data_IF_490550147532
#
_entry.id   IF_490550147532
#
_cell.length_a   1.000
_cell.length_b   1.000
_cell.length_c   1.000
_cell.angle_alpha   90.00
_cell.angle_beta   90.00
_cell.angle_gamma   90.00
#
_symmetry.space_group_name_H-M   'P 1'
#
loop_
_entity.id
_entity.type
_entity.pdbx_description
1 polymer ?
#
# COMPACT_ATOMS: atom_id res chain seq x y z
N UNK A 1 -21.55 -14.69 -30.93
CA UNK A 1 -21.22 -13.38 -30.91
C UNK A 1 -21.03 -12.91 -29.38
N UNK A 2 -22.19 -12.73 -28.47
CA UNK A 2 -22.92 -12.54 -27.45
C UNK A 2 -21.86 -13.30 -26.15
N UNK A 3 -21.16 -14.56 -26.30
CA UNK A 3 -20.71 -15.31 -25.12
C UNK A 3 -19.05 -15.29 -25.08
N UNK A 4 -18.81 -14.70 -26.98
CA UNK A 4 -17.33 -14.46 -27.12
C UNK A 4 -16.47 -13.08 -26.48
N UNK A 5 -17.90 -11.66 -26.60
CA UNK A 5 -18.24 -10.81 -25.87
C UNK A 5 -17.66 -10.80 -24.15
N UNK A 6 -18.23 -11.70 -23.54
CA UNK A 6 -18.44 -12.25 -22.13
C UNK A 6 -16.93 -12.39 -21.68
N UNK A 7 -16.58 -13.39 -22.47
CA UNK A 7 -15.16 -14.02 -21.92
C UNK A 7 -14.18 -13.32 -22.24
N UNK A 8 -14.05 -12.09 -23.45
CA UNK A 8 -13.05 -11.19 -23.84
C UNK A 8 -12.90 -9.90 -23.17
N UNK A 9 -14.12 -9.55 -22.63
CA UNK A 9 -14.52 -7.82 -21.70
C UNK A 9 -14.09 -9.12 -20.38
N UNK A 10 -13.81 -9.89 -19.36
CA UNK A 10 -13.80 -10.33 -18.60
C UNK A 10 -12.21 -10.65 -18.47
N UNK A 11 -11.75 -11.46 -19.40
CA UNK A 11 -9.97 -11.77 -19.40
C UNK A 11 -9.42 -10.60 -19.92
N UNK A 12 -10.46 -9.55 -20.46
CA UNK A 12 -9.29 -7.81 -20.50
C UNK A 12 -9.41 -7.27 -19.65
N UNK A 13 -10.63 -7.32 -18.62
CA UNK A 13 -10.55 -6.82 -17.16
C UNK A 13 -9.53 -7.24 -16.10
N UNK A 14 -9.83 -8.32 -16.06
CA UNK A 14 -8.98 -9.38 -15.62
C UNK A 14 -7.02 -8.73 -15.44
N UNK A 15 -7.05 -9.00 -17.16
CA UNK A 15 -5.94 -8.78 -17.27
C UNK A 15 -4.84 -7.35 -17.32
N UNK A 16 -5.52 -6.79 -17.39
CA UNK A 16 -5.57 -4.74 -18.00
C UNK A 16 -5.70 -4.07 -16.60
N UNK A 17 -5.49 -4.62 -15.36
CA UNK A 17 -5.47 -3.82 -14.15
C UNK A 17 -4.45 -4.88 -13.07
N UNK A 18 -3.76 -5.32 -13.52
CA UNK A 18 -3.70 -6.87 -12.71
C UNK A 18 -1.84 -6.78 -12.88
N UNK A 19 -0.87 -6.43 -12.07
CA UNK A 19 0.44 -6.00 -11.72
C UNK A 19 0.30 -7.65 -11.08
N UNK A 20 0.25 -9.10 -11.80
CA UNK A 20 0.95 -10.12 -11.34
C UNK A 20 1.50 -10.92 -10.48
N UNK A 21 2.55 -10.91 -9.45
CA UNK A 21 3.31 -11.94 -9.00
C UNK A 21 4.01 -11.44 -8.03
N UNK A 22 4.20 -10.67 -7.49
CA UNK A 22 4.81 -10.07 -6.17
C UNK A 22 4.08 -9.07 -5.54
N UNK A 23 3.95 -9.23 -3.80
CA UNK A 23 2.98 -8.67 -3.21
C UNK A 23 3.63 -8.12 -2.17
N UNK A 24 2.81 -6.82 -2.51
CA UNK A 24 3.64 -5.25 -1.67
C UNK A 24 2.59 -5.52 -0.82
N UNK A 25 2.59 -4.61 0.59
CA UNK A 25 2.12 -4.32 1.23
C UNK A 25 0.64 -3.06 0.68
N UNK A 26 1.43 -2.27 0.16
CA UNK A 26 0.45 -1.06 -0.51
C UNK A 26 0.55 -1.52 -1.87
N UNK A 27 1.15 -2.22 -3.20
CA UNK A 27 0.62 -2.78 -4.07
C UNK A 27 -0.24 -3.20 -4.57
N UNK A 28 -1.44 -3.39 -3.48
CA UNK A 28 -2.80 -3.85 -4.18
C UNK A 28 -2.93 -5.09 -4.78
N UNK A 29 -2.06 -5.89 -4.77
CA UNK A 29 -1.68 -7.30 -5.90
C UNK A 29 -1.89 -8.57 -5.00
N UNK A 30 -1.84 -8.36 -3.53
CA UNK A 30 -2.25 -9.78 -2.87
C UNK A 30 -3.97 -10.06 -3.38
N UNK A 31 -4.85 -9.69 -3.80
CA UNK A 31 -5.62 -9.93 -4.31
C UNK A 31 -5.95 -10.49 -5.09
N UNK A 32 -4.74 -10.60 -5.83
CA UNK A 32 -4.82 -12.23 -7.14
C UNK A 32 -3.99 -13.07 -6.80
N UNK A 33 -3.34 -12.80 -5.76
CA UNK A 33 -2.47 -14.17 -5.56
C UNK A 33 -3.16 -15.35 -5.18
N UNK A 34 -4.28 -15.42 -5.35
CA UNK A 34 -5.02 -16.70 -5.80
C UNK A 34 -5.07 -17.16 -6.86
N UNK A 35 -5.12 -16.49 -7.99
CA UNK A 35 -5.60 -16.73 -9.46
C UNK A 35 -4.26 -16.16 -10.16
N UNK A 36 -2.92 -15.59 -9.94
CA UNK A 36 -1.89 -15.73 -10.67
C UNK A 36 -1.04 -17.40 -10.99
N UNK A 37 -1.02 -17.62 -12.13
CA UNK A 37 -0.09 -18.56 -12.60
C UNK A 37 1.03 -18.94 -12.15
N UNK A 38 1.24 -19.70 -12.40
CA UNK A 38 3.18 -19.66 -11.84
C UNK A 38 4.06 -18.30 -12.33
N UNK A 39 4.93 -18.10 -12.01
CA UNK A 39 5.68 -17.01 -12.50
C UNK A 39 6.73 -16.71 -11.65
N UNK A 40 8.08 -16.04 -12.09
CA UNK A 40 8.98 -15.49 -12.25
C UNK A 40 9.25 -14.18 -12.26
N UNK A 41 9.30 -13.28 -11.17
CA UNK A 41 9.03 -11.74 -11.50
C UNK A 41 10.72 -11.21 -11.26
N UNK A 42 11.01 -10.27 -12.07
CA UNK A 42 12.22 -9.40 -11.67
C UNK A 42 12.19 -8.55 -11.99
N UNK A 43 11.76 -7.41 -11.49
CA UNK A 43 11.55 -5.92 -11.93
C UNK A 43 12.25 -5.35 -10.85
N UNK A 44 12.48 -3.59 -11.64
CA UNK A 44 13.12 -2.81 -10.40
C UNK A 44 12.57 -2.72 -8.99
N UNK A 45 11.82 -2.64 -9.09
CA UNK A 45 11.33 -2.47 -7.39
C UNK A 45 10.80 -4.11 -6.39
N UNK A 46 11.30 -4.85 -7.60
CA UNK A 46 10.36 -6.50 -6.99
C UNK A 46 11.68 -7.84 -7.54
N UNK A 47 11.80 -8.30 -6.72
CA UNK A 47 12.11 -9.65 -7.25
C UNK A 47 11.68 -11.22 -6.20
N UNK A 48 11.52 -11.94 -7.18
CA UNK A 48 10.69 -13.03 -6.83
C UNK A 48 9.79 -13.96 -7.20
N UNK A 49 8.88 -15.07 -6.44
CA UNK A 49 8.23 -15.90 -7.68
C UNK A 49 7.02 -16.19 -6.73
N UNK A 50 5.96 -16.67 -7.62
CA UNK A 50 4.93 -17.50 -7.06
C UNK A 50 4.76 -19.17 -7.68
N UNK A 51 4.54 -20.14 -7.20
CA UNK A 51 4.42 -21.35 -7.42
C UNK A 51 4.00 -21.87 -6.75
N UNK A 52 3.36 -23.08 -7.73
CA UNK A 52 2.17 -24.44 -7.20
C UNK A 52 1.68 -25.37 -8.24
N UNK A 53 0.32 -25.45 -7.92
CA UNK A 53 0.11 -26.89 -8.30
C UNK A 53 -1.61 -26.24 -8.21
N UNK A 54 -2.65 -26.91 -8.44
CA UNK A 54 -4.35 -26.77 -8.68
C UNK A 54 -4.62 -26.56 -7.29
N UNK A 55 -3.67 -27.12 -6.61
CA UNK A 55 -4.17 -26.97 -4.58
C UNK A 55 -3.71 -26.59 -4.06
N UNK A 56 -2.35 -26.28 -3.98
CA UNK A 56 -1.41 -25.45 -3.28
C UNK A 56 -0.49 -24.40 -4.15
N UNK A 57 -0.54 -23.23 -3.35
CA UNK A 57 0.44 -22.05 -4.13
C UNK A 57 1.44 -21.49 -3.02
N UNK A 58 2.74 -21.59 -3.19
CA UNK A 58 3.09 -20.19 -2.79
C UNK A 58 4.18 -19.20 -3.25
N UNK A 59 4.16 -18.05 -2.39
CA UNK A 59 5.18 -17.29 -3.16
C UNK A 59 6.04 -16.74 -1.88
N UNK A 60 7.21 -16.16 -2.76
CA UNK A 60 8.24 -15.83 -1.92
C UNK A 60 8.98 -15.04 -2.50
N UNK A 61 9.28 -13.45 -1.94
CA UNK A 61 10.19 -12.54 -2.44
C UNK A 61 10.25 -10.77 -1.97
N UNK A 62 10.90 -10.15 -2.92
CA UNK A 62 11.08 -8.91 -2.21
C UNK A 62 10.53 -7.53 -2.60
N UNK A 63 10.02 -6.92 -2.38
CA UNK A 63 9.65 -5.81 -2.74
C UNK A 63 10.28 -4.75 -2.07
N UNK A 64 10.43 -3.29 -3.09
CA UNK A 64 10.33 -1.87 -2.13
C UNK A 64 9.46 -1.03 -2.22
N UNK A 65 8.30 -1.17 -0.71
CA UNK A 65 7.97 0.20 -0.37
C UNK A 65 8.15 1.30 -0.23
N UNK A 66 8.83 2.35 -1.09
CA UNK A 66 9.31 3.47 -0.85
C UNK A 66 9.91 3.52 -0.15
N UNK A 67 10.95 2.85 0.57
CA UNK A 67 11.75 3.05 1.60
C UNK A 67 13.18 3.05 1.29
N UNK A 68 13.80 2.94 0.21
CA UNK A 68 14.84 2.95 -0.81
C UNK A 68 14.51 4.25 -1.42
N UNK A 69 16.04 4.46 -2.39
CA UNK A 69 15.82 5.13 -3.48
C UNK A 69 15.02 4.61 -4.88
N UNK A 70 14.34 5.44 -5.67
CA UNK A 70 13.50 4.83 -6.42
C UNK A 70 13.70 3.67 -7.28
N UNK A 71 13.11 2.60 -7.13
CA UNK A 71 12.95 1.73 -8.08
C UNK A 71 14.43 0.37 -7.49
N UNK A 72 14.95 1.19 -6.16
CA UNK A 72 16.32 0.27 -5.24
C UNK A 72 15.69 -0.36 -3.95
N UNK A 73 15.98 -1.40 -4.13
CA UNK A 73 16.05 -2.24 -2.98
C UNK A 73 17.32 -2.13 -2.11
N UNK A 74 18.52 -1.35 -2.57
CA UNK A 74 19.55 -0.75 -2.15
C UNK A 74 19.69 1.26 -2.04
N UNK A 75 19.68 1.32 -0.96
CA UNK A 75 19.62 3.15 -0.79
C UNK A 75 21.29 3.53 0.02
N UNK A 76 21.63 4.32 -0.87
CA UNK A 76 23.13 4.93 -0.12
C UNK A 76 22.65 5.38 1.17
N UNK A 77 23.37 5.39 2.15
CA UNK A 77 23.41 6.36 3.29
C UNK A 77 23.70 7.42 3.22
N UNK A 78 22.98 8.84 3.22
CA UNK A 78 23.55 9.74 3.57
C UNK A 78 24.74 10.87 4.51
N UNK A 79 24.66 10.30 5.45
CA UNK A 79 25.87 10.44 6.41
C UNK A 79 27.04 10.16 5.89
N UNK A 80 27.40 9.06 5.14
CA UNK A 80 28.58 8.87 4.70
C UNK A 80 29.17 9.00 3.09
N UNK A 81 29.13 10.33 2.80
CA UNK A 81 29.57 11.36 2.64
C UNK A 81 31.03 11.31 2.30
N UNK A 82 31.64 10.64 1.34
CA UNK A 82 33.28 10.34 1.31
C UNK A 82 33.96 9.42 2.42
N UNK A 83 33.01 8.61 2.78
CA UNK A 83 33.47 7.70 4.01
C UNK A 83 33.55 5.80 2.99
N UNK A 84 33.28 5.52 2.07
CA UNK A 84 32.85 4.52 1.72
C UNK A 84 31.51 4.09 0.94
N UNK A 85 31.47 2.74 0.49
CA UNK A 85 30.27 2.16 -0.39
C UNK A 85 29.23 1.42 0.38
N UNK A 86 28.47 2.54 1.55
CA UNK A 86 27.79 1.83 2.40
C UNK A 86 25.90 1.83 1.78
N UNK A 87 25.59 0.51 1.92
CA UNK A 87 24.21 0.29 1.47
C UNK A 87 23.37 0.15 2.50
N UNK A 88 22.29 0.59 2.65
CA UNK A 88 20.94 0.19 3.62
C UNK A 88 20.29 -0.92 2.50
N UNK A 89 20.46 -1.75 2.89
CA UNK A 89 18.90 -2.76 2.65
C UNK A 89 17.91 -2.82 3.27
N UNK A 90 16.50 -1.57 2.39
CA UNK A 90 15.49 -1.95 3.33
C UNK A 90 14.21 -2.73 2.49
N UNK A 91 14.61 -3.85 2.26
CA UNK A 91 13.82 -4.17 1.87
C UNK A 91 12.37 -4.75 2.62
N UNK A 92 10.84 -4.83 1.60
CA UNK A 92 9.82 -5.67 2.41
C UNK A 92 10.53 -7.05 1.70
N UNK A 93 10.23 -7.83 2.99
CA UNK A 93 9.98 -9.35 2.37
C UNK A 93 9.14 -10.30 2.44
N UNK A 94 8.21 -10.34 1.49
CA UNK A 94 6.86 -10.91 1.06
C UNK A 94 6.80 -12.75 0.85
N UNK A 95 6.28 -13.18 1.54
CA UNK A 95 5.46 -14.75 1.58
C UNK A 95 4.38 -15.16 1.95
N UNK A 96 3.97 -16.03 1.10
CA UNK A 96 2.18 -16.18 1.26
C UNK A 96 2.40 -18.21 0.85
N UNK A 97 0.82 -18.53 1.09
CA UNK A 97 1.03 -20.25 1.35
C UNK A 97 -1.01 -19.59 0.88
N UNK A 98 -0.97 -20.49 0.47
CA UNK A 98 -2.69 -20.65 -0.29
C UNK A 98 -3.11 -22.09 -0.73
N UNK A 99 -4.24 -22.88 -0.34
CA UNK A 99 -4.59 -23.81 -0.46
C UNK A 99 -5.62 -22.95 -1.83
N UNK A 100 -5.63 -23.39 -2.86
CA UNK A 100 -6.55 -23.43 -4.05
C UNK A 100 -7.60 -24.50 -4.13
N UNK A 101 -9.09 -24.16 -4.66
CA UNK A 101 -9.89 -24.90 -5.33
C UNK A 101 -10.87 -24.22 -6.21
N UNK A 102 -12.10 -24.79 -6.95
CA UNK A 102 -13.17 -24.34 -7.70
C UNK A 102 -13.90 -23.93 -6.71
N UNK A 103 -14.35 -24.14 -5.70
CA UNK A 103 -15.39 -23.65 -5.21
C UNK A 103 -15.02 -22.32 -3.90
N UNK A 104 -14.01 -22.24 -3.54
CA UNK A 104 -13.30 -21.48 -2.60
C UNK A 104 -11.73 -21.91 -2.66
N UNK A 105 -11.08 -20.42 -2.49
CA UNK A 105 -9.54 -20.35 -2.45
C UNK A 105 -9.24 -19.57 -1.51
N UNK A 106 -8.32 -19.75 -0.48
CA UNK A 106 -7.79 -19.00 0.54
C UNK A 106 -6.43 -19.31 0.92
N UNK A 107 -6.17 -17.82 1.65
CA UNK A 107 -4.27 -17.87 1.47
C UNK A 107 -3.67 -16.82 2.30
N UNK A 108 -2.77 -17.58 3.14
CA UNK A 108 -2.15 -16.13 4.24
C UNK A 108 -0.93 -15.71 3.18
N UNK A 109 -1.10 -14.85 3.36
CA UNK A 109 0.16 -13.55 3.41
C UNK A 109 1.04 -13.17 4.69
N UNK A 110 2.46 -12.70 4.63
CA UNK A 110 3.00 -11.44 5.02
C UNK A 110 4.23 -11.13 4.74
N UNK A 111 3.90 -10.07 5.24
CA UNK A 111 5.08 -9.22 4.53
C UNK A 111 5.77 -8.29 5.86
N UNK A 112 7.19 -8.33 5.88
CA UNK A 112 7.86 -8.03 7.03
C UNK A 112 9.18 -6.41 5.73
N UNK A 113 8.35 -5.29 6.86
CA UNK A 113 9.12 -4.16 5.76
C UNK A 113 10.32 -3.60 6.92
N UNK A 114 11.67 -3.77 6.74
CA UNK A 114 12.81 -3.43 7.59
C UNK A 114 13.05 -2.08 8.18
N UNK A 115 12.69 -1.60 9.51
CA UNK A 115 12.80 -0.27 9.58
C UNK A 115 14.08 0.16 10.00
N UNK A 116 14.47 1.18 10.74
CA UNK A 116 15.79 1.73 10.88
C UNK A 116 15.99 0.99 12.57
N UNK A 117 16.98 1.09 12.95
CA UNK A 117 17.21 0.25 14.33
C UNK A 117 17.31 1.33 15.27
N UNK A 118 16.58 0.86 16.54
CA UNK A 118 16.19 1.88 17.43
C UNK A 118 16.91 1.10 18.93
N UNK A 119 17.19 1.45 19.63
CA UNK A 119 17.88 0.62 21.04
C UNK A 119 16.96 0.23 22.41
N UNK A 120 16.87 -0.98 22.75
CA UNK A 120 16.57 -1.93 23.27
C UNK A 120 16.58 -2.49 24.11
N UNK A 121 16.18 -1.98 25.58
CA UNK A 121 17.16 -2.47 26.44
C UNK A 121 16.71 -3.81 27.25
N UNK A 122 15.40 -3.87 27.40
CA UNK A 122 14.48 -5.32 28.20
C UNK A 122 14.53 -5.37 29.66
N UNK A 123 14.91 -4.22 30.23
CA UNK A 123 14.65 -4.18 31.71
C UNK A 123 16.75 -4.32 32.00
N UNK A 124 17.55 -3.96 31.32
CA UNK A 124 18.96 -4.14 31.00
C UNK A 124 19.86 -2.55 31.26
N UNK A 125 20.58 -2.54 31.99
CA UNK A 125 21.24 -1.12 31.43
C UNK A 125 22.00 -0.52 29.96
N UNK A 126 22.67 -1.80 29.79
CA UNK A 126 23.15 -1.75 28.45
C UNK A 126 21.71 -2.03 27.63
N UNK A 127 21.54 -1.64 26.26
CA UNK A 127 20.67 -2.04 25.28
C UNK A 127 21.41 -2.40 24.10
N UNK A 128 20.11 -2.99 23.55
CA UNK A 128 20.98 -3.42 21.87
C UNK A 128 20.16 -3.13 20.67
N UNK A 129 20.31 -2.83 19.85
CA UNK A 129 20.17 -2.23 18.83
C UNK A 129 19.25 -3.53 18.04
N UNK A 130 18.23 -2.71 17.89
CA UNK A 130 17.61 -3.90 17.13
C UNK A 130 16.70 -3.04 16.07
N UNK A 131 16.22 -3.74 15.12
CA UNK A 131 15.59 -3.11 13.64
C UNK A 131 14.11 -3.28 13.93
N UNK A 132 13.34 -1.77 13.90
CA UNK A 132 12.17 -1.62 13.95
C UNK A 132 11.17 -2.39 13.09
N UNK A 133 10.40 -3.26 12.82
CA UNK A 133 9.74 -3.98 11.90
C UNK A 133 8.41 -4.11 11.49
N UNK A 134 7.83 -3.43 10.37
CA UNK A 134 6.32 -3.32 10.41
C UNK A 134 5.88 -4.61 9.98
N UNK A 135 5.20 -5.57 10.28
CA UNK A 135 4.60 -7.01 10.36
C UNK A 135 3.42 -6.50 9.92
N UNK A 136 3.38 -7.30 8.23
CA UNK A 136 1.71 -7.38 7.79
C UNK A 136 1.32 -9.00 7.28
N UNK A 137 0.58 -9.10 8.17
CA UNK A 137 -0.23 -10.40 8.07
C UNK A 137 -1.19 -9.70 6.58
N UNK A 138 -1.56 -10.45 5.62
CA UNK A 138 -2.46 -10.46 4.58
C UNK A 138 -3.21 -11.98 4.83
N UNK A 139 -4.59 -11.99 5.01
CA UNK A 139 -5.81 -12.79 4.46
C UNK A 139 -6.45 -12.46 3.35
N UNK A 140 -6.54 -13.60 2.57
CA UNK A 140 -6.96 -13.93 0.89
C UNK A 140 -8.03 -14.72 1.09
N UNK A 141 -8.96 -14.15 0.24
CA UNK A 141 -9.86 -15.30 0.04
C UNK A 141 -10.34 -15.20 -1.54
N UNK A 142 -10.87 -15.83 -2.35
CA UNK A 142 -11.71 -16.18 -3.62
C UNK A 142 -12.47 -17.24 -3.79
N UNK A 143 -13.59 -16.70 -3.94
CA UNK A 143 -14.85 -17.37 -4.21
C UNK A 143 -15.99 -17.49 -5.12
N UNK A 144 -17.00 -18.07 -4.92
CA UNK A 144 -18.13 -17.87 -5.95
C UNK A 144 -17.89 -17.86 -7.39
N UNK A 145 -16.88 -18.94 -8.16
CA UNK A 145 -16.07 -19.02 -9.15
C UNK A 145 -15.61 -18.46 -9.63
N UNK A 146 -14.29 -17.49 -8.52
CA UNK A 146 -13.59 -16.19 -8.97
C UNK A 146 -14.30 -15.41 -9.04
N UNK A 147 -15.87 -14.90 -8.52
CA UNK A 147 -16.13 -13.29 -9.14
C UNK A 147 -16.18 -12.77 -7.78
N UNK A 148 -15.87 -13.43 -6.51
CA UNK A 148 -15.68 -12.55 -5.42
C UNK A 148 -13.85 -12.90 -4.84
N UNK A 149 -13.55 -11.83 -4.76
CA UNK A 149 -12.12 -11.75 -4.24
C UNK A 149 -11.82 -10.75 -2.94
N UNK A 150 -10.99 -11.34 -1.91
CA UNK A 150 -10.70 -10.27 -1.03
C UNK A 150 -9.22 -10.31 -1.03
N UNK A 151 -8.51 -9.24 0.20
CA UNK A 151 -7.80 -9.05 0.24
C UNK A 151 -7.57 -8.30 1.72
N UNK A 152 -6.89 -8.70 2.66
CA UNK A 152 -6.96 -7.80 4.31
C UNK A 152 -5.44 -8.03 4.71
N UNK A 153 -4.70 -6.93 4.50
CA UNK A 153 -3.16 -6.53 4.75
C UNK A 153 -3.55 -5.81 6.10
N UNK A 154 -3.03 -6.41 7.13
CA UNK A 154 -3.10 -5.33 8.49
C UNK A 154 -1.83 -5.10 8.97
N UNK A 155 -1.21 -4.14 8.80
CA UNK A 155 0.40 -3.79 8.65
C UNK A 155 0.33 -3.29 10.67
N UNK A 156 1.59 -4.18 11.11
CA UNK A 156 1.93 -3.79 12.69
C UNK A 156 3.02 -3.44 12.60
N UNK A 157 2.92 -2.32 13.65
CA UNK A 157 4.08 -1.88 14.11
C UNK A 157 4.20 -1.89 16.14
N UNK A 158 4.86 -2.35 16.29
CA UNK A 158 4.93 -2.72 18.25
C UNK A 158 6.40 -3.00 18.50
N UNK A 159 6.77 -1.33 19.09
CA UNK A 159 8.16 -1.55 19.61
C UNK A 159 7.55 -1.06 21.30
N UNK A 160 7.68 -2.26 21.57
CA UNK A 160 8.00 -2.45 23.34
C UNK A 160 9.26 -2.48 23.83
N UNK A 161 9.29 -1.67 25.14
CA UNK A 161 10.68 -2.03 25.55
C UNK A 161 9.84 -1.45 27.41
N UNK A 162 11.24 -1.91 28.34
CA UNK A 162 11.28 -1.84 29.11
C UNK A 162 12.28 -1.76 30.12
N UNK A 163 12.39 -0.31 31.14
CA UNK A 163 13.19 -0.03 31.74
C UNK A 163 12.89 0.10 33.52
N UNK A 164 13.52 -0.43 34.27
CA UNK A 164 13.28 -0.92 35.43
C UNK A 164 11.88 -1.27 35.94
N UNK A 165 11.28 -0.38 36.55
CA UNK A 165 9.60 -0.96 36.42
C UNK A 165 8.69 0.01 35.64
N UNK A 166 8.96 0.94 34.70
CA UNK A 166 9.16 0.97 33.43
C UNK A 166 8.66 0.48 32.64
N UNK A 167 7.52 0.48 31.55
CA UNK A 167 7.31 -0.14 30.51
C UNK A 167 6.63 0.54 29.87
N UNK A 168 7.28 0.50 27.90
CA UNK A 168 6.63 1.57 27.25
C UNK A 168 6.68 0.85 26.14
N UNK A 169 5.47 0.96 25.07
CA UNK A 169 5.31 0.32 23.71
C UNK A 169 4.74 1.99 22.83
N UNK A 170 5.34 1.82 21.84
CA UNK A 170 4.89 2.42 20.65
C UNK A 170 4.39 1.66 19.98
N UNK A 171 2.81 1.61 19.40
CA UNK A 171 1.95 1.12 18.51
C UNK A 171 1.49 1.82 17.41
N UNK A 172 1.86 1.75 16.27
CA UNK A 172 0.95 1.25 14.63
C UNK A 172 0.32 0.25 14.20
N UNK A 173 -1.05 0.68 14.02
CA UNK A 173 -1.53 -0.41 13.09
C UNK A 173 -2.46 -0.03 12.27
N UNK A 174 -2.55 -0.35 11.16
CA UNK A 174 -3.61 -0.15 9.75
C UNK A 174 -3.54 -1.28 9.09
N UNK A 175 -5.07 -0.88 8.58
CA UNK A 175 -5.48 -1.61 7.44
C UNK A 175 -6.06 -1.27 6.00
N UNK A 176 -5.66 -2.29 4.76
CA UNK A 176 -6.21 -1.41 3.74
C UNK A 176 -7.34 -2.89 2.80
N UNK A 177 -8.26 -3.07 3.47
CA UNK A 177 -8.82 -4.23 2.95
C UNK A 177 -9.70 -3.80 1.35
N UNK A 178 -9.30 -4.74 0.75
CA UNK A 178 -9.49 -4.96 -0.37
C UNK A 178 -11.25 -6.03 -0.92
N UNK A 179 -11.75 -5.56 -1.77
CA UNK A 179 -13.39 -6.34 -1.52
C UNK A 179 -12.99 -6.19 -3.81
N UNK A 180 -12.97 -7.26 -4.02
CA UNK A 180 -13.50 -7.17 -5.78
C UNK A 180 -14.60 -8.16 -6.13
N UNK A 181 -15.82 -7.56 -6.62
CA UNK A 181 -16.93 -8.29 -7.15
C UNK A 181 -16.60 -8.28 -8.69
N UNK A 182 -17.48 -9.10 -9.41
CA UNK A 182 -17.29 -9.30 -10.78
C UNK A 182 -18.52 -9.93 -10.98
N UNK A 183 -19.62 -9.17 -11.09
CA UNK A 183 -21.36 -9.50 -11.61
C UNK A 183 -21.75 -10.31 -12.73
N UNK A 184 -20.90 -10.52 -13.39
CA UNK A 184 -21.01 -11.38 -14.97
C UNK A 184 -21.72 -10.46 -16.12
N UNK A 185 -21.91 -9.52 -15.50
CA UNK A 185 -22.83 -8.41 -16.72
C UNK A 185 -22.39 -7.44 -17.20
N UNK A 186 -22.31 -7.26 -18.48
CA UNK A 186 -21.94 -7.11 -19.49
C UNK A 186 -21.83 -5.03 -18.99
N UNK A 187 -23.01 -4.71 -18.80
CA UNK A 187 -22.76 -3.55 -18.52
C UNK A 187 -21.96 -2.74 -17.01
N UNK A 188 -21.91 -3.75 -16.19
CA UNK A 188 -21.33 -3.21 -14.39
C UNK A 188 -20.18 -4.27 -14.46
N UNK A 189 -19.68 -5.01 -15.34
CA UNK A 189 -19.05 -6.37 -14.78
C UNK A 189 -18.22 -6.33 -13.93
N UNK A 190 -17.98 -5.09 -13.27
CA UNK A 190 -17.16 -5.05 -11.73
C UNK A 190 -17.27 -4.03 -10.70
N UNK A 191 -17.18 -4.32 -9.41
CA UNK A 191 -17.46 -3.41 -8.46
C UNK A 191 -15.97 -3.69 -7.72
N UNK A 192 -15.53 -2.87 -7.13
CA UNK A 192 -14.37 -2.57 -5.87
C UNK A 192 -14.41 -1.60 -4.52
N UNK A 193 -14.38 -2.24 -3.66
CA UNK A 193 -14.63 -1.52 -2.12
C UNK A 193 -12.94 -1.63 -1.79
N UNK A 194 -12.67 -0.34 -1.44
CA UNK A 194 -11.39 -0.48 -0.66
C UNK A 194 -11.77 0.17 1.03
N UNK A 195 -11.33 -0.66 2.21
CA UNK A 195 -11.50 -0.04 3.18
C UNK A 195 -10.53 0.52 3.92
N UNK A 196 -9.95 1.66 4.19
CA UNK A 196 -8.89 1.98 5.00
C UNK A 196 -9.14 2.52 6.50
N UNK A 197 -8.23 1.80 7.76
CA UNK A 197 -8.36 2.34 8.76
C UNK A 197 -6.30 2.47 8.93
N UNK A 198 -6.49 3.80 10.17
CA UNK A 198 -4.83 3.46 10.70
C UNK A 198 -4.89 4.33 11.99
N UNK A 199 -4.32 3.64 12.94
CA UNK A 199 -4.39 4.06 14.49
C UNK A 199 -2.50 4.15 14.67
N UNK A 200 -1.93 5.35 15.36
CA UNK A 200 -0.70 5.49 15.71
C UNK A 200 -0.46 6.31 17.29
N UNK A 201 -0.17 5.46 18.23
CA UNK A 201 -0.02 5.90 19.37
C UNK A 201 1.06 5.02 20.43
N UNK A 202 1.07 5.69 21.63
CA UNK A 202 2.22 5.17 22.57
C UNK A 202 1.30 5.14 23.95
N UNK A 203 2.21 4.02 24.89
CA UNK A 203 1.39 3.73 26.05
C UNK A 203 3.03 3.66 26.78
N UNK A 204 2.49 4.42 28.05
CA UNK A 204 3.41 4.18 29.36
C UNK A 204 3.09 3.85 30.00
N UNK A 205 3.67 2.75 31.11
CA UNK A 205 2.97 2.34 32.22
C UNK A 205 4.02 2.26 33.51
N UNK A 206 3.89 2.60 34.65
CA UNK A 206 4.83 2.47 36.14
C UNK A 206 4.59 2.96 37.02
N UNK A 207 5.06 2.24 38.22
CA UNK A 207 4.24 2.98 39.59
C UNK A 207 2.73 2.60 39.69
N UNK A 208 1.97 2.04 39.04
CA UNK A 208 0.53 1.93 38.96
C UNK A 208 0.10 2.64 37.67
N UNK A 209 0.73 3.55 37.52
CA UNK A 209 -0.47 4.12 36.43
C UNK A 209 0.11 4.00 35.07
N UNK A 210 -1.27 4.35 34.26
CA UNK A 210 -0.63 3.93 32.97
C UNK A 210 -1.22 5.21 32.01
N UNK A 211 -0.22 5.52 31.05
CA UNK A 211 -0.60 6.69 30.50
C UNK A 211 -1.06 6.74 28.49
N UNK A 212 -2.04 6.79 28.25
CA UNK A 212 -2.18 6.21 27.07
C UNK A 212 -2.51 7.60 25.97
N UNK A 213 -1.51 7.63 24.91
CA UNK A 213 -1.07 8.82 24.06
C UNK A 213 -1.88 8.48 22.10
N UNK A 214 -3.04 8.83 21.78
CA UNK A 214 -2.74 8.85 20.44
C UNK A 214 -2.43 9.83 19.78
N UNK A 215 -1.55 9.31 18.65
CA UNK A 215 -0.67 10.79 17.58
C UNK A 215 -1.81 10.49 16.21
N UNK A 216 -2.10 9.80 15.78
CA UNK A 216 -3.01 10.15 14.89
C UNK A 216 -4.08 8.79 14.49
N UNK A 217 -5.07 8.97 13.94
CA UNK A 217 -5.84 8.31 13.50
C UNK A 217 -6.77 8.06 12.25
N UNK A 218 -6.69 7.77 11.04
CA UNK A 218 -7.48 7.87 10.14
C UNK A 218 -8.72 6.86 9.89
N UNK A 219 -9.46 7.36 8.99
CA UNK A 219 -10.61 6.27 8.04
C UNK A 219 -10.29 6.82 6.42
N UNK A 220 -10.88 5.84 5.99
CA UNK A 220 -11.25 6.01 4.73
C UNK A 220 -11.44 5.03 3.91
N UNK A 221 -12.20 5.35 2.84
CA UNK A 221 -12.69 4.34 1.43
C UNK A 221 -12.39 4.56 0.00
N UNK A 222 -12.61 3.61 -0.85
CA UNK A 222 -12.60 4.45 -2.16
C UNK A 222 -13.41 2.86 -3.06
N UNK A 223 -14.34 3.36 -3.38
CA UNK A 223 -15.84 2.84 -4.44
C UNK A 223 -15.59 3.23 -5.52
N UNK A 224 -15.54 2.29 -6.58
CA UNK A 224 -15.03 1.87 -7.80
C UNK A 224 -16.58 1.07 -8.59
N UNK A 225 -17.15 1.24 -9.38
CA UNK A 225 -17.76 1.24 -10.66
C UNK A 225 -17.39 0.75 -11.62
N UNK A 226 -17.24 -0.06 -12.42
CA UNK A 226 -17.17 -0.38 -13.45
C UNK A 226 -17.72 -0.84 -15.07
N UNK A 227 -17.63 0.04 -15.88
CA UNK A 227 -19.02 -0.48 -16.57
C UNK A 227 -18.35 -0.87 -18.38
N UNK A 228 -18.78 -2.02 -18.68
CA UNK A 228 -18.19 -2.74 -19.60
C UNK A 228 -19.03 -2.19 -20.77
N UNK A 229 -17.97 -2.19 -21.95
CA UNK A 229 -18.24 -2.10 -23.54
C UNK A 229 -17.32 -2.09 -24.65
N UNK A 230 -17.78 -2.42 -25.92
CA UNK A 230 -16.39 -2.90 -27.39
C UNK A 230 -17.40 -1.50 -28.26
N UNK A 231 -16.24 -1.12 -28.64
CA UNK A 231 -16.28 -0.26 -30.08
C UNK A 231 -14.83 -1.20 -30.91
N UNK A 232 -15.56 -1.84 -31.86
CA UNK A 232 -14.22 -2.90 -32.13
C UNK A 232 -13.88 -3.46 -31.97
N UNK A 233 -12.41 -3.55 -31.84
CA UNK A 233 -11.23 -4.53 -31.39
C UNK A 233 -11.03 -3.29 -29.82
N UNK A 234 -11.19 -2.13 -29.44
CA UNK A 234 -11.16 -1.57 -28.65
C UNK A 234 -11.49 -1.77 -27.22
N UNK A 235 -11.64 -2.49 -26.06
CA UNK A 235 -12.64 -2.34 -25.19
C UNK A 235 -12.12 -1.24 -24.18
N UNK A 236 -13.86 -0.66 -23.84
CA UNK A 236 -13.88 0.60 -23.08
C UNK A 236 -14.63 0.14 -22.02
N UNK A 237 -14.10 0.95 -21.16
CA UNK A 237 -14.25 0.36 -19.72
C UNK A 237 -14.74 2.16 -18.71
N UNK A 238 -15.71 2.39 -18.51
CA UNK A 238 -16.16 3.54 -18.18
C UNK A 238 -16.44 3.20 -16.16
N UNK A 239 -15.67 4.33 -15.99
CA UNK A 239 -15.14 3.84 -14.65
C UNK A 239 -15.73 5.21 -13.78
N UNK A 240 -16.52 4.99 -12.75
CA UNK A 240 -16.89 6.07 -11.67
C UNK A 240 -15.82 6.24 -10.03
N UNK A 241 -15.64 6.56 -9.95
CA UNK A 241 -14.63 6.03 -8.31
C UNK A 241 -14.78 7.56 -7.31
N UNK A 242 -15.22 6.65 -6.55
CA UNK A 242 -15.61 7.86 -5.19
C UNK A 242 -14.54 7.49 -3.94
N UNK A 243 -13.80 8.38 -3.59
CA UNK A 243 -12.41 7.92 -2.39
C UNK A 243 -12.73 9.27 -1.83
N UNK A 244 -12.89 8.66 -0.27
CA UNK A 244 -12.76 9.69 0.85
C UNK A 244 -11.05 9.44 1.85
N UNK A 245 -11.22 10.37 2.34
CA UNK A 245 -9.90 10.24 3.39
C UNK A 245 -10.13 11.35 4.89
N UNK A 246 -10.21 10.68 5.55
CA UNK A 246 -10.52 11.38 6.75
C UNK A 246 -9.52 11.44 8.13
N UNK A 247 -8.78 12.26 8.37
CA UNK A 247 -8.30 12.36 9.84
C UNK A 247 -9.35 12.12 10.96
N UNK A 248 -9.30 11.02 11.59
CA UNK A 248 -9.98 11.49 12.76
C UNK A 248 -8.95 11.77 14.64
N UNK A 249 -10.25 12.12 15.33
CA UNK A 249 -9.86 13.22 16.31
C UNK A 249 -9.00 14.71 16.11
N UNK A 250 -8.40 15.24 17.39
CA UNK A 250 -7.95 16.88 17.11
C UNK A 250 -6.32 16.39 17.73
N UNK A 251 -5.77 15.99 16.98
CA UNK A 251 -4.23 15.60 17.73
C UNK A 251 -3.72 15.68 16.44
N UNK A 252 -3.96 15.61 15.23
CA UNK A 252 -3.37 15.64 13.71
C UNK A 252 -3.99 16.17 12.44
N UNK A 253 -3.56 16.06 11.61
CA UNK A 253 -4.11 16.29 10.59
C UNK A 253 -4.03 15.59 9.24
N UNK A 254 -3.83 14.48 9.46
CA UNK A 254 -3.18 13.69 8.37
C UNK A 254 -4.23 12.30 7.94
N UNK A 255 -4.64 12.19 6.80
CA UNK A 255 -6.41 11.97 6.52
C UNK A 255 -6.05 10.43 6.24
N UNK A 256 -4.53 10.24 6.01
CA UNK A 256 -4.43 8.73 5.55
C UNK A 256 -2.78 8.21 6.59
N UNK A 257 -3.19 7.63 7.53
CA UNK A 257 -2.21 6.70 8.65
C UNK A 257 -1.94 5.48 8.30
N UNK A 258 -0.93 4.93 8.23
CA UNK A 258 -0.28 3.92 8.16
C UNK A 258 0.76 3.44 9.00
N UNK A 259 1.05 2.40 9.74
CA UNK A 259 2.31 1.53 10.11
C UNK A 259 3.77 2.28 9.20
N UNK A 260 3.82 1.65 8.25
CA UNK A 260 4.95 1.71 7.27
C UNK A 260 5.28 3.80 7.27
N UNK A 261 4.56 4.10 7.23
CA UNK A 261 4.49 5.82 7.14
C UNK A 261 4.85 6.58 9.01
N UNK A 262 4.54 5.65 9.87
CA UNK A 262 4.95 6.09 11.05
C UNK A 262 6.01 5.17 11.65
N UNK A 263 6.76 4.18 10.96
CA UNK A 263 7.69 3.40 11.09
C UNK A 263 9.42 4.40 11.92
N UNK A 264 9.68 4.94 11.01
CA UNK A 264 10.31 6.29 11.27
C UNK A 264 10.73 6.70 13.33
N UNK A 265 9.04 7.62 13.09
CA UNK A 265 9.02 8.31 13.65
C UNK A 265 8.23 7.47 14.49
N UNK A 266 7.79 6.33 14.88
CA UNK A 266 8.05 4.87 16.04
C UNK A 266 9.11 4.68 16.59
N UNK A 267 10.02 4.38 15.73
CA UNK A 267 11.73 4.22 16.17
C UNK A 267 12.27 5.22 17.30
N UNK A 268 11.90 6.32 16.54
CA UNK A 268 12.86 7.89 17.08
C UNK A 268 12.34 8.43 17.96
N UNK A 269 10.58 7.86 18.40
CA UNK A 269 9.84 8.04 19.75
C UNK A 269 10.29 7.36 20.73
N UNK A 270 10.36 5.73 20.04
CA UNK A 270 10.84 4.87 21.25
C UNK A 270 12.09 5.35 21.65
N UNK A 271 13.22 5.63 21.42
CA UNK A 271 14.30 5.93 21.24
C UNK A 271 14.35 7.54 22.30
N UNK A 272 13.95 8.27 22.38
CA UNK A 272 13.58 9.62 22.82
C UNK A 272 12.90 8.96 24.19
N UNK A 273 12.32 8.17 24.37
CA UNK A 273 11.22 7.47 25.05
C UNK A 273 12.09 6.73 26.13
N UNK A 274 13.19 6.14 25.85
CA UNK A 274 14.68 5.64 26.58
C UNK A 274 15.17 6.59 26.97
N UNK A 275 15.92 7.27 26.24
CA UNK A 275 16.64 8.98 26.88
C UNK A 275 15.98 9.51 28.27
N UNK A 276 14.77 9.75 28.16
CA UNK A 276 13.79 10.62 28.74
C UNK A 276 13.59 9.87 30.35
N UNK A 277 13.96 8.34 30.00
CA UNK A 277 13.29 7.23 31.34
C UNK A 277 14.91 7.28 32.18
N UNK A 278 16.01 7.38 30.93
CA UNK A 278 16.74 6.49 31.57
C UNK A 278 17.53 8.17 32.10
N UNK A 279 17.44 9.36 31.93
CA UNK A 279 17.61 10.50 32.48
C UNK A 279 16.74 11.04 34.19
N UNK A 280 16.15 9.89 34.57
CA UNK A 280 15.06 9.83 35.38
C UNK A 280 13.93 11.57 35.81
N UNK A 281 13.73 11.44 34.06
CA UNK A 281 12.55 12.56 33.54
C UNK A 281 13.16 13.95 33.18
N UNK A 282 14.67 13.99 33.00
CA UNK A 282 14.96 15.01 33.13
C UNK A 282 15.31 15.38 31.71
N UNK A 283 15.43 14.43 31.09
CA UNK A 283 15.91 14.97 29.61
C UNK A 283 14.55 15.35 28.80
N UNK A 284 14.83 15.69 27.61
CA UNK A 284 13.39 16.01 26.21
C UNK A 284 12.43 14.84 26.75
N UNK A 285 11.32 15.88 26.77
CA UNK A 285 9.91 15.16 26.88
C UNK A 285 9.87 14.23 25.28
N UNK A 286 9.54 13.28 25.47
CA UNK A 286 9.49 12.45 23.56
C UNK A 286 8.09 13.24 22.95
N UNK A 287 8.64 13.26 21.91
CA UNK A 287 7.79 14.28 20.55
C UNK A 287 7.53 13.35 19.52
N UNK A 288 6.20 12.95 18.96
CA UNK A 288 5.97 12.71 17.99
C UNK A 288 6.02 13.47 16.62
N UNK A 289 7.01 13.09 15.71
CA UNK A 289 6.59 14.13 14.30
C UNK A 289 5.93 14.14 13.76
N UNK A 290 5.05 12.67 13.69
CA UNK A 290 3.81 12.03 12.97
C UNK A 290 2.98 12.86 13.18
N UNK A 291 2.76 13.51 14.19
CA UNK A 291 1.40 14.52 15.12
C UNK A 291 2.29 15.41 15.42
N UNK A 292 1.82 16.74 14.26
CA UNK A 292 2.09 18.18 14.64
C UNK A 292 1.92 18.79 16.07
N UNK A 293 1.64 18.16 17.10
CA UNK A 293 1.46 18.31 18.29
C UNK A 293 0.34 19.09 18.83
N UNK A 294 0.14 19.75 17.96
CA UNK A 294 -1.21 20.79 17.95
C UNK A 294 -2.66 20.25 18.26
N UNK A 295 -3.53 20.69 19.41
CA UNK A 295 -4.32 20.66 19.37
C UNK A 295 -5.78 20.92 17.93
N UNK A 296 -5.68 20.07 17.12
CA UNK A 296 -6.59 21.03 15.83
C UNK A 296 -7.88 20.74 16.44
N UNK A 297 -8.27 22.62 15.96
CA UNK A 297 -9.71 23.12 16.04
C UNK A 297 -10.62 22.53 14.90
N UNK A 298 -10.08 22.27 13.54
CA UNK A 298 -10.87 21.51 12.51
C UNK A 298 -9.86 20.37 11.77
N UNK A 299 -10.40 19.39 11.97
CA UNK A 299 -10.08 18.01 11.12
C UNK A 299 -10.24 17.89 9.56
N UNK A 300 -8.82 17.48 9.16
CA UNK A 300 -8.79 17.06 7.63
C UNK A 300 -9.43 16.39 6.97
N UNK A 301 -10.13 16.01 6.19
CA UNK A 301 -10.54 15.51 4.83
C UNK A 301 -10.36 15.39 3.84
N UNK A 302 -10.83 14.54 2.60
CA UNK A 302 -10.27 14.89 1.12
C UNK A 302 -11.56 13.84 0.35
N UNK A 303 -12.36 14.79 -0.42
CA UNK A 303 -13.25 13.62 -1.00
C UNK A 303 -12.65 14.25 -2.75
N UNK A 304 -12.93 12.71 -3.53
CA UNK A 304 -12.94 12.91 -4.84
C UNK A 304 -14.25 12.11 -5.72
N UNK A 305 -14.36 12.56 -6.53
CA UNK A 305 -15.47 12.11 -7.46
C UNK A 305 -15.01 12.19 -8.73
N UNK A 306 -13.97 10.73 -9.19
CA UNK A 306 -13.21 10.97 -10.37
C UNK A 306 -14.07 9.65 -11.29
N UNK A 307 -14.85 10.27 -12.20
CA UNK A 307 -15.17 9.33 -13.68
C UNK A 307 -14.01 9.10 -14.68
N UNK A 308 -13.45 8.07 -15.25
CA UNK A 308 -12.80 7.83 -15.69
C UNK A 308 -12.63 6.90 -16.81
N UNK A 309 -12.26 6.72 -17.98
CA UNK A 309 -12.43 5.83 -19.21
C UNK A 309 -11.60 5.05 -19.41
N UNK A 310 -11.76 3.89 -19.03
CA UNK A 310 -10.56 2.76 -18.89
C UNK A 310 -10.70 1.97 -20.65
N UNK A 311 -9.40 2.28 -21.08
CA UNK A 311 -9.11 1.56 -22.98
C UNK A 311 -8.30 0.83 -22.92
N UNK A 312 -8.60 -0.44 -23.23
CA UNK A 312 -7.91 -1.37 -23.73
C UNK A 312 -7.39 -1.86 -25.24
N UNK A 313 -6.46 -1.98 -25.69
CA UNK A 313 -6.13 -2.60 -26.90
C UNK A 313 -5.10 -3.10 -26.91
N UNK A 314 -5.17 -4.46 -27.40
CA UNK A 314 -3.88 -5.73 -27.53
C UNK A 314 -3.97 -6.24 -29.23
N UNK A 315 -2.72 -6.78 -29.49
CA UNK A 315 -1.83 -7.18 -30.37
C UNK A 315 -1.59 -8.72 -30.01
N UNK A 316 -0.62 -9.29 -30.74
CA UNK A 316 0.04 -10.53 -30.03
C UNK A 316 0.92 -10.38 -29.92
N UNK A 317 1.67 -9.12 -29.46
CA UNK A 317 3.04 -8.87 -29.26
C UNK A 317 2.78 -7.70 -27.97
N UNK A 318 2.30 -6.85 -28.24
CA UNK A 318 1.58 -5.55 -27.25
C UNK A 318 0.64 -5.44 -27.02
N UNK A 319 0.39 -4.74 -25.44
CA UNK A 319 -0.88 -4.51 -25.04
C UNK A 319 -0.66 -3.52 -24.41
N UNK A 320 -1.75 -2.71 -24.60
CA UNK A 320 -2.01 -1.26 -24.16
C UNK A 320 -2.94 -1.13 -23.34
N UNK A 321 -3.16 -0.77 -21.79
CA UNK A 321 -4.11 -0.05 -21.23
C UNK A 321 -3.90 1.38 -21.05
N UNK A 322 -5.20 2.99 -20.93
CA UNK A 322 -5.01 3.60 -20.90
C UNK A 322 -6.02 4.27 -19.73
N UNK A 323 -6.17 4.94 -18.76
CA UNK A 323 -7.53 5.35 -17.88
C UNK A 323 -7.00 7.35 -17.83
N UNK A 324 -7.45 7.68 -18.78
CA UNK A 324 -7.89 9.13 -18.77
C UNK A 324 -8.85 9.60 -17.67
N UNK A 325 -8.78 10.48 -16.91
CA UNK A 325 -9.66 10.92 -15.94
C UNK A 325 -10.02 12.41 -15.16
N UNK A 326 -11.08 13.12 -15.17
CA UNK A 326 -12.05 14.54 -14.75
C UNK A 326 -12.70 14.45 -13.99
N UNK A 327 -12.30 14.78 -13.04
CA UNK A 327 -13.25 14.53 -11.81
C UNK A 327 -13.37 15.67 -10.90
N UNK A 328 -13.84 16.03 -9.89
CA UNK A 328 -14.28 16.41 -8.56
C UNK A 328 -13.45 16.87 -7.28
N UNK A 329 -12.74 16.96 -6.29
CA UNK A 329 -12.46 17.08 -5.66
C UNK A 329 -12.78 18.29 -4.68
N UNK A 330 -12.80 17.71 -3.16
CA UNK A 330 -13.30 18.74 -2.31
C UNK A 330 -11.70 17.92 -1.27
N UNK A 331 -11.30 19.34 -0.80
CA UNK A 331 -10.45 19.47 0.05
C UNK A 331 -10.33 20.31 1.29
N UNK A 332 -10.69 19.53 2.57
CA UNK A 332 -10.55 20.62 4.05
C UNK A 332 -9.16 19.84 4.91
N UNK A 333 -8.68 21.04 4.40
CA UNK A 333 -7.12 21.72 5.13
C UNK A 333 -7.54 21.43 6.62
N UNK A 334 -6.77 20.49 7.52
CA UNK A 334 -6.77 20.57 8.92
C UNK A 334 -6.48 22.16 9.04
N UNK A 335 -6.89 22.89 10.28
CA UNK A 335 -6.57 23.82 11.32
C UNK A 335 -6.31 23.72 12.52
N UNK A 336 -4.96 23.90 13.22
CA UNK A 336 -4.80 24.43 14.94
C UNK A 336 -5.52 25.52 15.33
N UNK A 337 -5.35 26.68 14.81
CA UNK A 337 -6.07 27.67 14.96
C UNK A 337 -7.14 28.14 14.78
N UNK A 338 -7.95 27.65 13.40
CA UNK A 338 -9.18 27.91 13.16
C UNK A 338 -9.93 27.06 12.87
N UNK A 339 -11.45 27.49 13.28
CA UNK A 339 -12.53 26.28 13.67
C UNK A 339 -13.38 26.60 12.11
N UNK A 340 -13.04 28.04 11.43
CA UNK A 340 -14.01 28.21 9.91
C UNK A 340 -13.07 27.73 8.69
N UNK A 341 -11.91 27.25 8.82
CA UNK A 341 -11.58 27.05 7.23
C UNK A 341 -12.35 26.60 6.68
N UNK A 342 -12.59 26.96 5.43
CA UNK A 342 -13.35 26.18 4.62
C UNK A 342 -12.94 25.45 3.81
N UNK A 343 -13.62 24.67 3.03
CA UNK A 343 -13.55 23.10 2.18
C UNK A 343 -12.90 24.66 1.01
N UNK A 344 -12.09 23.72 -0.04
CA UNK A 344 -11.57 23.91 -1.49
C UNK A 344 -12.15 22.85 -2.19
N UNK A 345 -12.90 23.51 -3.21
CA UNK A 345 -13.45 22.73 -4.40
C UNK A 345 -12.58 23.44 -5.69
N UNK A 346 -12.00 21.91 -6.59
CA UNK A 346 -11.32 22.10 -7.43
C UNK A 346 -11.48 21.07 -8.13
N UNK A 347 -11.11 20.82 -9.57
CA UNK A 347 -11.07 19.68 -10.72
C UNK A 347 -9.92 18.89 -10.52
N UNK A 348 -10.31 17.53 -10.55
CA UNK A 348 -8.75 16.50 -10.29
C UNK A 348 -8.81 15.98 -12.05
N UNK A 349 -7.64 15.86 -12.36
CA UNK A 349 -7.15 15.36 -13.51
C UNK A 349 -6.21 14.42 -13.61
N UNK A 350 -6.14 13.10 -14.09
CA UNK A 350 -5.21 12.55 -14.39
C UNK A 350 -5.00 11.25 -15.36
N UNK A 351 -4.06 10.84 -16.15
CA UNK A 351 -3.70 9.93 -16.66
C UNK A 351 -2.59 8.74 -16.52
N UNK A 352 -3.39 7.48 -16.85
CA UNK A 352 -2.43 6.43 -16.20
C UNK A 352 -2.22 5.72 -17.86
N UNK A 353 -1.29 5.01 -17.85
CA UNK A 353 -1.05 4.42 -19.29
C UNK A 353 0.13 2.94 -18.62
N UNK A 354 -0.42 1.69 -19.49
CA UNK A 354 0.42 0.59 -18.96
C UNK A 354 0.55 -0.16 -19.85
N UNK A 355 2.03 -0.90 -21.09
CA UNK A 355 2.29 -1.21 -21.46
C UNK A 355 2.63 -2.93 -21.46
N UNK A 356 2.59 -3.44 -21.87
CA UNK A 356 2.87 -4.84 -21.82
C UNK A 356 3.43 -5.44 -23.37
N UNK A 357 4.59 -6.19 -23.32
CA UNK A 357 5.28 -6.59 -24.55
C UNK A 357 5.48 -8.02 -24.12
N UNK A 358 4.84 -8.94 -24.81
CA UNK A 358 5.18 -10.58 -24.58
C UNK A 358 6.05 -10.99 -26.34
N UNK A 359 7.24 -10.71 -26.42
CA UNK A 359 7.64 -11.64 -27.55
C UNK A 359 7.52 -12.57 -27.86
N UNK A 360 7.39 -13.63 -26.17
CA UNK A 360 7.18 -15.08 -26.42
C UNK A 360 5.87 -15.39 -25.32
N UNK A 361 5.03 -16.02 -25.33
CA UNK A 361 3.94 -16.79 -24.79
C UNK A 361 4.25 -16.04 -23.57
N UNK A 362 5.20 -16.93 -22.76
CA UNK A 362 5.76 -17.21 -21.57
C UNK A 362 6.62 -16.00 -20.72
N UNK A 363 6.87 -14.80 -21.67
CA UNK A 363 7.65 -13.94 -21.12
C UNK A 363 7.68 -12.58 -21.92
N UNK A 364 7.41 -11.69 -20.80
CA UNK A 364 6.61 -10.33 -20.51
C UNK A 364 7.60 -9.02 -19.95
N UNK A 365 7.60 -8.15 -20.76
CA UNK A 365 8.05 -7.28 -20.25
C UNK A 365 7.42 -5.90 -19.90
N UNK A 366 7.23 -5.32 -19.04
CA UNK A 366 6.06 -4.50 -18.25
C UNK A 366 6.67 -2.96 -18.24
N UNK A 367 5.99 -1.80 -18.88
CA UNK A 367 6.02 -0.51 -18.44
C UNK A 367 4.75 0.15 -17.94
N UNK A 368 5.08 0.81 -16.91
CA UNK A 368 4.12 2.21 -16.53
C UNK A 368 4.13 3.18 -16.37
N UNK A 369 3.32 4.31 -16.77
CA UNK A 369 3.31 5.45 -16.38
C UNK A 369 2.16 6.52 -15.90
N UNK A 370 2.65 7.52 -15.40
CA UNK A 370 1.42 7.94 -14.44
C UNK A 370 1.50 9.54 -15.08
N UNK A 371 1.03 10.23 -14.87
CA UNK A 371 0.53 11.51 -15.30
C UNK A 371 -0.39 12.26 -14.58
N UNK A 372 -0.37 12.40 -13.25
CA UNK A 372 -1.66 13.42 -12.37
C UNK A 372 -1.06 14.52 -11.80
N UNK A 373 -1.77 15.65 -11.37
CA UNK A 373 -2.06 16.68 -10.66
C UNK A 373 -1.81 16.26 -8.83
N UNK A 374 -1.11 15.43 -8.46
CA UNK A 374 -0.86 14.55 -7.06
C UNK A 374 0.40 14.99 -6.44
N UNK A 375 1.41 15.10 -7.05
CA UNK A 375 2.91 15.17 -7.14
C UNK A 375 3.50 16.48 -5.88
N UNK A 376 3.90 15.87 -5.25
CA UNK A 376 4.15 16.44 -3.75
C UNK A 376 5.77 18.17 -4.27
N UNK A 377 5.25 18.04 -5.37
CA UNK A 377 6.51 19.28 -5.77
C UNK A 377 5.48 20.37 -6.59
N UNK A 378 5.27 21.08 -6.55
CA UNK A 378 4.36 22.87 -7.09
C UNK A 378 4.50 22.86 -8.61
N UNK A 379 5.46 21.78 -9.17
CA UNK A 379 6.15 22.79 -10.33
C UNK A 379 6.18 22.07 -11.42
N UNK A 380 5.87 20.50 -11.66
CA UNK A 380 5.67 20.04 -12.76
C UNK A 380 4.34 18.90 -12.80
N UNK A 381 3.66 19.26 -13.52
CA UNK A 381 2.39 18.01 -14.49
C UNK A 381 3.90 17.01 -15.18
N UNK A 382 4.39 16.19 -14.43
CA UNK A 382 5.55 16.10 -15.10
C UNK A 382 4.85 14.35 -15.43
N UNK A 383 5.02 13.57 -16.79
CA UNK A 383 5.10 12.23 -17.06
C UNK A 383 5.93 11.74 -15.60
N UNK A 384 5.19 11.00 -15.48
CA UNK A 384 6.39 9.78 -13.91
C UNK A 384 6.24 8.83 -14.76
N UNK A 385 7.49 7.74 -14.79
CA UNK A 385 7.86 5.73 -14.96
C UNK A 385 8.07 5.30 -13.88
N UNK A 386 6.63 4.67 -13.57
CA UNK A 386 6.90 3.59 -12.52
C UNK A 386 7.75 2.74 -12.56
N UNK A 387 8.72 3.02 -10.85
CA UNK A 387 9.83 1.83 -10.59
C UNK A 387 9.05 0.69 -10.32
N UNK A 388 7.98 0.22 -11.38
CA UNK A 388 7.15 -1.29 -11.43
C UNK A 388 7.62 -1.70 -12.89
N UNK A 389 8.38 -1.44 -13.52
CA UNK A 389 8.86 -1.41 -14.98
C UNK A 389 9.99 -3.02 -14.56
N UNK A 390 9.97 -4.00 -15.70
CA UNK A 390 10.28 -4.96 -15.57
C UNK A 390 9.92 -6.05 -16.06
N UNK A 391 10.54 -7.54 -16.09
CA UNK A 391 10.09 -8.84 -16.35
C UNK A 391 9.74 -9.86 -15.43
N UNK A 392 8.11 -10.05 -15.99
CA UNK A 392 7.51 -11.52 -15.86
C UNK A 392 7.60 -12.22 -16.62
N UNK A 393 8.08 -13.93 -16.14
CA UNK A 393 8.40 -15.23 -16.87
C UNK A 393 6.80 -16.02 -15.93
N UNK A 394 6.24 -16.32 -17.24
CA UNK A 394 5.15 -17.10 -16.58
C UNK A 394 6.23 -18.94 -16.26
N UNK A 395 5.75 -19.57 -15.83
CA UNK A 395 6.10 -20.54 -15.74
C UNK A 395 4.86 -22.11 -15.70
N UNK A 396 5.50 -23.26 -16.34
CA UNK A 396 4.16 -23.86 -16.28
C UNK A 396 3.56 -24.73 -15.11
N UNK A 397 2.68 -24.70 -14.85
CA UNK A 397 1.94 -25.71 -13.67
C UNK A 397 2.76 -26.63 -13.16
N UNK A 398 2.91 -27.24 -12.03
CA UNK A 398 3.49 -27.98 -11.38
C UNK A 398 2.99 -29.17 -11.17
#
# INVERSE_FOLDING_TARGET
MKKIFLTTIALLSIASVSVFGMYGVNSGDWIGFLTHGNQFRARVNQLGFTLGNDTIKGTFGFFNNGRGAWGSMLSTNTSDLGQGLYYDFTPTISMGLAYTSSLISVGVGYNATIGPRWTKYNGKTEGKKTEAVVHTPVLVLNAMDNAFRMAIPIQVVNLTDKFDDLKGSVTAVSLEAQFRYYSGLDFLPQIRLYIKYGNYGAQLSGGGDKIKQTFAESFGFDFRLYFGSMVEEVAIQPIVKLAYNGALGKQHNKTSVTAISALNDSANYAEQFAQYVAGGGTATEPTSSYSDGATWKKGAWDLKIIPALGITANSDIVSLYVEPSLGFQINQKGSATDNKVKELYSLYYGAYAEIYITPLKNLEWYFEVDLNNGGTTADQSAITFAGTTGITWYLPAL
#
